data_IF_391639502491
#
_entry.id   IF_391639502491
#
_cell.length_a   1.000
_cell.length_b   1.000
_cell.length_c   1.000
_cell.angle_alpha   90.00
_cell.angle_beta   90.00
_cell.angle_gamma   90.00
#
_symmetry.space_group_name_H-M   'P 1'
#
loop_
_entity.id
_entity.type
_entity.pdbx_description
1 polymer ?
#
# COMPACT_ATOMS: atom_id res chain seq x y z
N UNK A 1 8.44 -39.60 13.15
CA UNK A 1 8.18 -38.62 13.40
C UNK A 1 8.56 -36.97 13.09
N UNK A 2 9.68 -37.05 12.66
CA UNK A 2 10.10 -35.91 12.45
C UNK A 2 9.95 -35.77 10.78
N UNK A 3 9.62 -36.22 9.93
CA UNK A 3 9.24 -36.03 8.83
C UNK A 3 7.66 -35.02 8.87
N UNK A 4 7.02 -35.23 9.83
CA UNK A 4 5.96 -34.57 9.32
C UNK A 4 6.15 -33.03 10.82
N UNK A 5 6.72 -33.26 11.29
CA UNK A 5 7.71 -32.06 11.57
C UNK A 5 7.85 -30.84 11.01
N UNK A 6 8.63 -31.24 10.26
CA UNK A 6 9.51 -30.10 9.16
C UNK A 6 8.48 -29.35 8.61
N UNK A 7 7.42 -29.98 7.41
CA UNK A 7 6.73 -29.29 6.42
C UNK A 7 5.56 -28.27 7.89
N UNK A 8 5.42 -28.75 9.11
CA UNK A 8 4.72 -28.14 10.02
C UNK A 8 4.87 -26.80 10.58
N UNK A 9 6.48 -26.81 10.30
CA UNK A 9 7.37 -26.01 11.04
C UNK A 9 7.17 -24.81 9.98
N UNK A 10 7.77 -25.55 8.66
CA UNK A 10 7.87 -24.57 7.35
C UNK A 10 6.31 -23.73 7.00
N UNK A 11 5.10 -24.34 7.42
CA UNK A 11 4.40 -23.82 7.39
C UNK A 11 3.96 -22.64 8.41
N UNK A 12 4.02 -23.04 9.69
CA UNK A 12 3.99 -22.02 10.37
C UNK A 12 4.81 -20.81 10.28
N UNK A 13 5.92 -20.86 9.77
CA UNK A 13 7.33 -19.41 9.45
C UNK A 13 6.08 -18.94 8.09
N UNK A 14 5.69 -19.44 6.93
CA UNK A 14 5.21 -18.80 6.11
C UNK A 14 3.74 -18.09 6.22
N UNK A 15 3.38 -18.93 6.89
CA UNK A 15 1.59 -18.45 7.74
C UNK A 15 2.00 -17.12 8.47
N UNK A 16 3.01 -17.27 9.51
CA UNK A 16 3.34 -15.72 10.03
C UNK A 16 4.00 -15.48 9.27
N UNK A 17 4.75 -15.22 8.76
CA UNK A 17 5.42 -14.38 7.45
C UNK A 17 4.54 -13.26 6.95
N UNK A 18 3.72 -14.07 6.13
CA UNK A 18 2.29 -13.49 5.37
C UNK A 18 1.57 -12.93 6.60
N UNK A 19 0.94 -12.99 7.53
CA UNK A 19 1.10 -12.39 8.47
C UNK A 19 1.10 -10.91 8.95
N UNK A 20 2.29 -11.19 9.15
CA UNK A 20 3.09 -9.79 8.80
C UNK A 20 3.41 -8.71 8.07
N UNK A 21 3.51 -9.31 6.65
CA UNK A 21 3.46 -8.84 5.50
C UNK A 21 1.97 -7.95 5.19
N UNK A 22 1.23 -8.74 6.08
CA UNK A 22 -0.29 -7.82 5.66
C UNK A 22 -0.66 -6.36 6.36
N UNK A 23 0.28 -6.31 7.35
CA UNK A 23 0.40 -4.94 8.37
C UNK A 23 1.20 -3.77 7.65
N UNK A 24 0.44 -2.65 7.25
CA UNK A 24 0.73 -1.63 6.99
C UNK A 24 0.66 -0.47 7.46
N UNK A 25 1.63 0.73 7.74
CA UNK A 25 2.04 1.82 8.72
C UNK A 25 1.45 3.04 8.13
N UNK A 26 0.77 4.15 7.36
CA UNK A 26 0.37 5.09 7.14
C UNK A 26 0.58 6.26 8.13
N UNK A 27 1.38 7.29 7.13
CA UNK A 27 2.06 8.44 8.18
C UNK A 27 0.69 9.32 7.97
N UNK A 28 0.54 9.87 9.33
CA UNK A 28 -0.46 11.13 9.08
C UNK A 28 -0.80 12.10 8.23
N UNK A 29 0.46 12.36 6.92
CA UNK A 29 -0.20 13.02 6.33
C UNK A 29 0.05 12.14 4.99
N UNK A 30 -0.36 10.71 5.03
CA UNK A 30 -0.46 10.08 3.93
C UNK A 30 -2.18 9.16 4.18
N UNK A 31 -2.62 9.09 3.16
CA UNK A 31 -4.00 8.58 2.77
C UNK A 31 -4.09 7.15 2.30
N UNK A 32 -4.46 5.51 3.14
CA UNK A 32 -5.10 4.52 2.14
C UNK A 32 -5.65 4.38 1.39
N UNK A 33 -5.85 4.51 -0.06
CA UNK A 33 -6.91 4.24 -0.90
C UNK A 33 -6.60 2.68 -1.41
N UNK A 34 -7.88 1.50 -0.52
CA UNK A 34 -7.95 0.33 -1.12
C UNK A 34 -8.67 -0.15 -1.97
N UNK A 35 -7.67 -0.79 -3.00
CA UNK A 35 -8.59 -1.72 -3.75
C UNK A 35 -9.05 -2.87 -3.26
N UNK A 36 -10.03 -3.26 -3.14
CA UNK A 36 -10.52 -4.45 -2.58
C UNK A 36 -11.27 -5.55 -4.29
N UNK A 37 -10.67 -6.45 -4.81
CA UNK A 37 -10.99 -7.38 -5.90
C UNK A 37 -11.16 -6.30 -6.97
N UNK A 38 -10.52 -5.22 -7.21
CA UNK A 38 -11.03 -3.66 -8.56
C UNK A 38 -11.49 -3.01 -7.89
N UNK A 39 -12.21 -3.52 -6.87
CA UNK A 39 -13.33 -2.19 -6.67
C UNK A 39 -13.15 -1.24 -5.20
N UNK A 40 -13.03 0.03 -5.23
CA UNK A 40 -12.36 0.72 -4.07
C UNK A 40 -12.88 0.98 -3.19
N UNK A 41 -12.63 1.05 -1.47
CA UNK A 41 -13.72 0.82 -0.42
C UNK A 41 -13.92 1.89 -0.61
N UNK A 42 -15.69 2.32 0.13
CA UNK A 42 -15.99 3.32 -0.20
C UNK A 42 -15.05 4.25 0.53
N UNK A 43 -14.44 4.15 1.81
CA UNK A 43 -14.01 5.47 2.22
C UNK A 43 -11.90 5.07 2.75
N UNK A 44 -11.62 6.20 2.26
CA UNK A 44 -9.93 5.89 1.98
C UNK A 44 -9.64 5.79 3.92
N UNK A 45 -9.07 4.90 4.08
CA UNK A 45 -8.33 4.36 5.11
C UNK A 45 -7.60 5.36 5.84
N UNK A 46 -7.34 6.24 7.18
CA UNK A 46 -6.93 7.32 7.21
C UNK A 46 -5.66 6.60 8.23
N UNK A 47 -4.81 7.59 8.87
CA UNK A 47 -3.11 7.48 9.28
C UNK A 47 -3.34 6.20 10.57
N UNK A 48 -1.78 5.47 10.34
CA UNK A 48 -1.68 4.62 11.45
C UNK A 48 -1.28 3.26 10.75
N UNK A 49 -2.09 2.50 12.09
CA UNK A 49 -1.90 0.93 11.54
C UNK A 49 -2.70 -0.10 10.80
N UNK A 50 -2.94 -0.04 9.68
CA UNK A 50 -3.91 -0.85 8.87
C UNK A 50 -3.64 -1.91 8.58
N UNK A 51 -4.36 -2.81 8.62
CA UNK A 51 -4.38 -4.28 7.77
C UNK A 51 -4.79 -4.19 6.44
N UNK A 52 -3.87 -4.63 5.07
CA UNK A 52 -4.34 -4.82 4.15
C UNK A 52 -4.24 -6.31 3.56
N UNK A 53 -4.99 -6.98 3.57
CA UNK A 53 -5.01 -8.50 2.66
C UNK A 53 -4.39 -8.68 1.68
N UNK A 54 -3.23 -9.22 1.36
CA UNK A 54 -2.80 -9.65 0.28
C UNK A 54 -3.01 -11.47 -0.14
N UNK A 55 -3.66 -11.74 -1.39
CA UNK A 55 -3.50 -10.88 -2.80
C UNK A 55 -5.11 -9.84 -2.93
N UNK A 56 -5.98 -10.16 -2.36
CA UNK A 56 -7.11 -9.36 -2.61
C UNK A 56 -6.98 -8.13 -2.54
N UNK A 57 -6.60 -7.73 -1.80
CA UNK A 57 -6.82 -6.00 -1.44
C UNK A 57 -5.20 -5.47 -1.29
N UNK A 58 -5.56 -4.22 -2.51
CA UNK A 58 -4.29 -3.94 -2.56
C UNK A 58 -4.35 -2.04 -2.18
N UNK A 59 -3.22 -2.09 -1.84
CA UNK A 59 -3.47 -0.51 -1.32
C UNK A 59 -2.59 0.77 -2.26
N UNK A 60 -3.20 1.95 -2.16
CA UNK A 60 -2.05 2.81 -2.75
C UNK A 60 -2.27 3.76 -1.71
N UNK A 61 -1.18 4.62 -1.39
CA UNK A 61 -0.81 5.45 -0.52
C UNK A 61 -0.70 7.22 -1.09
N UNK A 62 -1.93 7.95 -0.88
CA UNK A 62 -1.78 9.27 -1.06
C UNK A 62 -1.17 10.25 -0.62
N UNK A 63 -0.28 11.54 -0.83
CA UNK A 63 -0.22 11.97 -0.30
C UNK A 63 -1.09 13.36 0.24
N UNK A 64 -1.21 13.84 0.98
CA UNK A 64 -2.01 14.72 1.64
C UNK A 64 -1.64 16.18 1.52
N UNK A 65 -0.60 16.71 1.23
CA UNK A 65 0.78 17.85 1.14
C UNK A 65 0.33 17.88 0.05
N UNK A 66 0.55 19.56 -0.63
CA UNK A 66 1.29 19.93 -1.79
C UNK A 66 2.15 19.96 -1.86
N UNK A 67 2.02 19.26 -3.29
CA UNK A 67 3.23 19.26 -4.33
C UNK A 67 3.73 20.77 -4.95
N UNK A 68 4.66 20.65 -5.33
CA UNK A 68 5.49 22.19 -6.18
C UNK A 68 5.85 21.01 -7.41
N UNK A 69 4.84 21.78 -8.91
CA UNK A 69 5.47 21.34 -9.81
C UNK A 69 6.41 22.51 -10.56
N UNK A 70 7.37 21.87 -11.23
CA UNK A 70 8.21 22.51 -11.79
C UNK A 70 7.65 22.63 -13.08
N UNK A 71 7.75 24.03 -13.79
CA UNK A 71 7.16 23.84 -15.17
C UNK A 71 8.55 23.94 -15.73
N UNK A 72 8.34 23.17 -16.96
CA UNK A 72 9.48 23.22 -17.91
C UNK A 72 9.81 24.51 -18.70
N UNK A 73 11.35 25.49 -18.72
CA UNK A 73 11.23 26.28 -19.76
C UNK A 73 10.78 26.13 -20.93
N UNK A 74 10.09 26.65 -21.63
CA UNK A 74 9.44 26.68 -22.78
C UNK A 74 9.47 27.62 -23.77
N UNK A 75 10.18 28.01 -24.35
CA UNK A 75 10.56 29.56 -26.06
C UNK A 75 9.32 29.43 -26.42
N UNK A 76 9.09 30.69 -26.19
CA UNK A 76 7.49 31.06 -26.62
C UNK A 76 7.95 32.21 -27.59
N UNK A 77 7.30 32.40 -28.90
CA UNK A 77 7.20 34.03 -29.79
C UNK A 77 5.45 34.01 -29.75
N UNK A 78 5.71 36.08 -28.76
CA UNK A 78 4.37 36.44 -29.06
C UNK A 78 3.65 37.03 -30.35
N UNK A 79 2.65 37.37 -30.09
CA UNK A 79 1.80 37.01 -31.72
C UNK A 79 2.31 38.59 -32.07
N UNK A 80 2.80 39.55 -31.43
CA UNK A 80 3.39 40.90 -32.11
C UNK A 80 4.43 40.82 -33.27
#
# INVERSE_FOLDING_TARGET
>A
MTELSFPILAFLVIFFGWLFSCINVLKEYERGVIFRLGRVLPEPKGPGLIFVFKPFDSIVRVHLRTIVLDVPPQDIITKD
#
